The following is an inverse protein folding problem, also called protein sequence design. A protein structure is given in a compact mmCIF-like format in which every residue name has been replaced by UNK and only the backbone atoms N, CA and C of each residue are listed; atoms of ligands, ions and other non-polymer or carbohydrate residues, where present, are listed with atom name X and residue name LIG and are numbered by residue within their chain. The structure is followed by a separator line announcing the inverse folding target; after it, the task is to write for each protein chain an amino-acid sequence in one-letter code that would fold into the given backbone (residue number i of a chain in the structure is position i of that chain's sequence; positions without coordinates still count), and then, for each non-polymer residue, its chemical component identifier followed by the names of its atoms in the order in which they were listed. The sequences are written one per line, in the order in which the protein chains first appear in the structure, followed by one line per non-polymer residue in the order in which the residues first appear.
data_IF_906868019523
#
_entry.id   IF_906868019523
#
_cell.length_a   1.000
_cell.length_b   1.000
_cell.length_c   1.000
_cell.angle_alpha   90.00
_cell.angle_beta   90.00
_cell.angle_gamma   90.00
#
_symmetry.space_group_name_H-M   'P 1'
#
loop_
_entity.id
_entity.type
_entity.pdbx_description
1 polymer ?
#
# COMPACT_ATOMS: atom_id res chain seq x y z
N UNK A 1 -21.59 -11.09 17.94
CA UNK A 1 -20.46 -10.53 18.29
C UNK A 1 -20.40 -9.27 19.70
N UNK A 2 -19.82 -8.92 20.72
CA UNK A 2 -20.22 -7.97 21.32
C UNK A 2 -19.02 -6.89 20.78
N UNK A 3 -19.33 -5.56 21.02
CA UNK A 3 -18.64 -4.22 21.12
C UNK A 3 -17.36 -4.09 21.50
N UNK A 4 -17.36 -4.86 22.47
CA UNK A 4 -15.93 -5.18 23.22
C UNK A 4 -14.89 -6.09 22.40
N UNK A 5 -15.55 -7.01 21.74
CA UNK A 5 -14.44 -7.80 21.18
C UNK A 5 -14.42 -7.51 19.42
N UNK A 6 -15.48 -5.95 19.02
CA UNK A 6 -15.06 -5.39 17.78
C UNK A 6 -14.03 -4.92 18.11
N UNK A 7 -13.76 -3.75 19.34
CA UNK A 7 -12.94 -2.95 19.65
C UNK A 7 -11.54 -3.23 19.78
N UNK A 8 -11.90 -4.88 20.06
CA UNK A 8 -10.12 -5.07 20.04
C UNK A 8 -9.63 -5.49 19.03
N UNK A 9 -10.58 -6.42 18.17
CA UNK A 9 -10.46 -6.79 16.84
C UNK A 9 -10.18 -5.50 15.85
N UNK A 10 -10.48 -4.98 16.03
CA UNK A 10 -10.20 -3.54 15.14
C UNK A 10 -8.86 -2.54 15.55
N UNK A 11 -8.89 -2.82 16.68
CA UNK A 11 -7.37 -2.36 17.14
C UNK A 11 -6.36 -3.27 16.95
N UNK A 12 -6.00 -4.59 17.14
CA UNK A 12 -5.19 -5.47 16.75
C UNK A 12 -5.25 -5.37 15.31
N UNK A 13 -6.21 -5.58 14.86
CA UNK A 13 -5.98 -5.27 13.23
C UNK A 13 -5.45 -4.17 12.23
N UNK A 14 -6.01 -2.63 13.14
CA UNK A 14 -4.99 -1.68 13.01
C UNK A 14 -4.10 -1.60 13.55
N UNK A 15 -3.30 -1.98 14.93
CA UNK A 15 -1.91 -2.01 15.50
C UNK A 15 -0.83 -2.73 13.98
N UNK A 16 -1.48 -4.15 13.65
CA UNK A 16 -0.86 -5.10 12.76
C UNK A 16 -0.53 -4.32 11.50
N UNK A 17 -1.66 -3.75 11.24
CA UNK A 17 -1.45 -2.98 9.77
C UNK A 17 -0.79 -1.65 9.59
N UNK A 18 -0.25 -1.18 10.87
CA UNK A 18 0.68 0.28 11.31
C UNK A 18 1.61 -0.29 11.36
N UNK A 19 1.97 -1.23 12.17
CA UNK A 19 3.18 -1.59 12.54
C UNK A 19 3.54 -2.41 11.28
N UNK A 20 2.96 -2.79 10.28
CA UNK A 20 3.60 -3.75 8.64
C UNK A 20 3.88 -2.18 7.82
N UNK A 21 2.72 -1.37 7.65
CA UNK A 21 2.98 -0.01 7.04
C UNK A 21 4.57 0.90 7.04
N UNK A 22 4.32 1.60 8.49
CA UNK A 22 5.44 1.50 8.80
C UNK A 22 6.58 1.09 8.85
N UNK A 23 7.05 -0.17 8.96
CA UNK A 23 8.23 -0.86 8.78
C UNK A 23 8.55 -0.92 7.10
N UNK A 24 7.69 -1.25 6.48
CA UNK A 24 7.33 -1.35 4.72
C UNK A 24 7.66 0.51 4.34
N UNK A 25 7.06 1.38 4.66
CA UNK A 25 7.76 2.26 4.18
C UNK A 25 9.13 3.01 5.08
N UNK A 26 9.68 2.76 5.66
CA UNK A 26 10.95 2.77 6.35
C UNK A 26 11.83 2.01 5.29
N UNK A 27 11.69 0.77 5.07
CA UNK A 27 12.74 -0.41 4.37
C UNK A 27 12.47 0.59 2.67
N UNK A 28 11.39 1.16 2.23
CA UNK A 28 11.24 1.80 1.22
C UNK A 28 11.74 2.95 0.88
N UNK A 29 12.58 3.56 1.77
CA UNK A 29 13.51 4.55 2.29
C UNK A 29 14.58 4.42 2.37
N UNK A 30 15.31 3.06 2.33
CA UNK A 30 16.51 2.30 2.63
C UNK A 30 16.85 2.33 4.13
N UNK A 31 16.02 2.70 4.79
CA UNK A 31 16.14 1.99 6.52
C UNK A 31 15.84 1.01 6.73
N UNK A 32 16.83 0.34 7.57
CA UNK A 32 17.07 -0.97 8.35
C UNK A 32 15.86 -1.09 8.96
N UNK A 33 14.95 -2.61 8.45
CA UNK A 33 14.02 -2.81 9.03
C UNK A 33 13.73 -3.12 10.76
N UNK A 34 12.39 -2.55 11.35
CA UNK A 34 12.11 -2.63 12.72
C UNK A 34 12.61 -4.18 13.15
N UNK A 35 11.91 -5.38 12.22
CA UNK A 35 11.71 -6.20 12.37
C UNK A 35 12.31 -7.32 11.57
N UNK A 36 13.21 -8.27 11.83
CA UNK A 36 13.97 -8.85 10.75
C UNK A 36 12.70 -10.35 10.14
N UNK A 37 11.59 -9.97 10.27
CA UNK A 37 10.13 -10.94 9.73
C UNK A 37 10.88 -11.00 8.32
N UNK A 38 10.82 -12.62 8.09
CA UNK A 38 10.49 -12.58 6.63
C UNK A 38 9.78 -12.21 5.51
N UNK A 39 8.77 -11.48 6.02
CA UNK A 39 7.52 -10.64 5.28
C UNK A 39 8.01 -9.36 4.35
N UNK A 40 9.34 -8.98 4.58
CA UNK A 40 9.46 -7.80 3.93
C UNK A 40 10.91 -8.69 2.66
N UNK A 41 10.29 -8.00 1.48
CA UNK A 41 11.47 -8.17 0.39
C UNK A 41 12.03 -7.03 0.37
N UNK A 42 13.79 -6.90 1.11
CA UNK A 42 14.58 -5.88 0.64
C UNK A 42 14.90 -5.24 -0.58
N UNK A 43 14.23 -6.24 -1.51
CA UNK A 43 13.83 -5.34 -2.92
C UNK A 43 12.68 -4.40 -3.21
N UNK A 44 13.36 -3.03 -3.03
CA UNK A 44 12.17 -1.41 -3.22
C UNK A 44 11.11 -2.40 -4.38
N UNK A 45 11.26 -2.41 -5.45
CA UNK A 45 9.85 -2.99 -6.36
C UNK A 45 9.24 -3.81 -6.07
N UNK A 46 9.64 -5.40 -5.64
CA UNK A 46 9.09 -6.32 -5.33
C UNK A 46 8.28 -6.05 -3.58
N UNK A 47 8.46 -5.58 -2.89
CA UNK A 47 8.55 -5.07 -1.47
C UNK A 47 7.76 -4.13 -1.58
N UNK A 48 7.68 -3.36 -2.62
CA UNK A 48 6.33 -2.18 -2.55
C UNK A 48 5.38 -2.94 -3.01
N UNK A 49 5.19 -3.68 -4.02
CA UNK A 49 3.52 -4.39 -5.00
C UNK A 49 3.52 -5.37 -3.51
N UNK A 50 4.13 -5.57 -3.00
CA UNK A 50 3.53 -7.07 -1.60
C UNK A 50 2.76 -5.68 -0.31
N UNK A 51 4.10 -4.77 -0.40
CA UNK A 51 3.45 -4.15 0.87
C UNK A 51 1.76 -3.37 0.46
N UNK A 52 1.82 -3.22 -0.81
CA UNK A 52 0.02 -2.16 -1.29
C UNK A 52 -0.68 -3.46 -1.52
N UNK A 53 -0.21 -4.46 -1.78
CA UNK A 53 -1.21 -5.67 -0.98
C UNK A 53 -1.82 -5.65 -0.03
N UNK A 54 -1.02 -6.27 1.24
CA UNK A 54 -0.99 -6.92 2.62
C UNK A 54 -2.13 -5.72 3.03
N UNK A 55 -1.61 -4.52 3.07
CA UNK A 55 -2.06 -3.19 3.79
C UNK A 55 -3.18 -2.64 3.36
N UNK A 56 -3.72 -3.29 1.86
CA UNK A 56 -4.97 -3.07 1.33
C UNK A 56 -5.71 -3.90 1.98
N UNK A 57 -5.41 -5.18 1.97
CA UNK A 57 -6.29 -5.83 2.53
C UNK A 57 -6.35 -6.40 3.79
N UNK A 58 -5.38 -6.05 4.98
CA UNK A 58 -5.86 -5.53 6.02
C UNK A 58 -6.52 -4.22 6.36
N UNK A 59 -6.70 -3.25 5.35
CA UNK A 59 -7.19 -1.58 5.79
C UNK A 59 -8.68 -1.89 5.32
N UNK A 60 -8.98 -2.82 4.40
CA UNK A 60 -10.26 -3.23 3.96
C UNK A 60 -11.17 -4.35 5.27
N UNK A 61 -10.33 -5.26 6.21
CA UNK A 61 -10.78 -5.47 6.82
C UNK A 61 -11.55 -4.92 8.18
N UNK A 62 -9.86 -3.87 8.20
CA UNK A 62 -9.95 -2.36 9.38
C UNK A 62 -11.23 -1.84 9.13
N UNK A 63 -11.70 -1.25 7.82
CA UNK A 63 -12.94 -0.63 7.65
C UNK A 63 -14.31 -1.19 7.48
N UNK A 64 -14.07 -2.19 7.30
CA UNK A 64 -15.20 -3.38 7.35
C UNK A 64 -15.77 -3.49 9.07
N UNK A 65 -14.72 -3.43 10.17
CA UNK A 65 -15.09 -3.75 11.06
C UNK A 65 -15.22 -2.47 12.04
N UNK A 66 -14.63 -1.04 11.36
CA UNK A 66 -15.18 -0.08 11.61
C UNK A 66 -16.04 0.50 11.61
N UNK A 67 -17.20 -0.06 10.04
CA UNK A 67 -18.05 0.20 9.40
C UNK A 67 -19.21 -0.33 11.00
N UNK A 68 -19.20 -1.66 10.90
CA UNK A 68 -20.27 -2.61 11.69
C UNK A 68 -20.10 -1.82 13.38
N UNK A 69 -18.86 -1.44 14.00
CA UNK A 69 -18.76 -0.74 15.39
C UNK A 69 -19.36 0.64 15.10
N UNK A 70 -19.48 1.51 14.26
CA UNK A 70 -19.89 2.60 13.89
C UNK A 70 -21.21 2.41 13.47
N UNK A 71 -22.19 1.75 13.00
CA UNK A 71 -23.46 1.65 12.88
C UNK A 71 -24.19 1.04 14.59
N UNK A 72 -23.37 0.14 15.01
CA UNK A 72 -23.64 -0.16 16.13
C UNK A 72 -23.61 0.46 17.46
N UNK A 73 -22.97 1.84 17.54
CA UNK A 73 -22.70 2.69 18.63
C UNK A 73 -23.94 3.28 18.42
N UNK A 74 -24.83 3.54 19.09
CA UNK A 74 -26.28 4.51 19.32
C UNK A 74 -25.87 6.22 18.78
N UNK A 75 -26.48 7.03 18.24
CA UNK A 75 -26.32 8.04 18.32
C UNK A 75 -26.08 9.41 18.96
N UNK A 76 -25.89 9.03 20.30
CA UNK A 76 -25.54 9.95 21.28
C UNK A 76 -24.57 10.62 21.47
N UNK A 77 -23.41 10.07 20.13
CA UNK A 77 -22.34 11.05 20.79
C UNK A 77 -21.26 10.55 19.32
N UNK A 78 -21.15 11.01 18.22
CA UNK A 78 -20.37 10.57 17.24
C UNK A 78 -18.79 10.07 18.01
N UNK A 79 -18.53 10.81 18.68
CA UNK A 79 -16.73 10.29 19.44
C UNK A 79 -17.03 8.95 19.45
N UNK A 80 -18.24 8.21 20.29
CA UNK A 80 -18.55 6.94 20.73
C UNK A 80 -18.15 5.93 19.29
N UNK A 81 -18.78 6.58 18.04
CA UNK A 81 -18.57 5.67 16.69
C UNK A 81 -17.51 5.24 16.56
N UNK A 82 -16.37 6.06 17.11
CA UNK A 82 -14.53 5.80 16.39
C UNK A 82 -14.16 4.63 17.82
N UNK A 83 -13.57 2.78 17.30
CA UNK A 83 -13.16 2.33 17.95
C UNK A 83 -11.68 2.77 18.84
N UNK A 84 -12.25 2.55 19.97
CA UNK A 84 -10.65 3.21 20.88
C UNK A 84 -9.65 2.01 21.32
N UNK A 85 -8.68 2.14 21.01
CA UNK A 85 -7.57 1.04 21.48
C UNK A 85 -7.09 1.34 22.68
N UNK A 86 -7.03 0.67 23.94
CA UNK A 86 -6.21 1.03 25.39
C UNK A 86 -7.18 1.06 26.34
N UNK A 87 -8.48 1.98 26.13
CA UNK A 87 -9.54 2.74 27.15
C UNK A 87 -10.75 1.95 27.01
N UNK A 88 -11.57 1.49 27.99
CA UNK A 88 -12.62 0.84 28.05
C UNK A 88 -13.55 2.09 28.26
N UNK A 89 -13.67 3.05 28.92
CA UNK A 89 -14.55 4.41 29.10
C UNK A 89 -12.99 5.67 28.71
N UNK A 90 -13.75 6.68 27.72
CA UNK A 90 -13.13 7.54 27.31
C UNK A 90 -14.02 9.22 27.52
N UNK A 91 -13.64 9.59 28.05
CA UNK A 91 -15.04 11.04 28.53
C UNK A 91 -14.74 12.04 27.48
N UNK A 92 -15.65 11.58 26.41
CA UNK A 92 -15.64 11.82 25.07
C UNK A 92 -15.68 13.88 24.62
N UNK A 93 -16.35 14.22 26.36
CA UNK A 93 -16.17 15.78 26.24
C UNK A 93 -14.88 16.51 26.60
N UNK A 94 -13.96 15.65 26.80
CA UNK A 94 -12.36 16.12 27.18
C UNK A 94 -12.16 16.64 25.66
N UNK A 95 -11.31 17.56 25.78
CA UNK A 95 -10.01 17.80 24.73
C UNK A 95 -9.32 16.99 24.34
N UNK A 96 -8.70 16.24 25.63
CA UNK A 96 -7.54 15.19 25.89
C UNK A 96 -8.06 13.92 24.87
N UNK A 97 -9.20 13.80 24.98
CA UNK A 97 -10.08 12.53 24.16
C UNK A 97 -10.00 12.41 22.79
N UNK A 98 -10.72 14.11 22.52
CA UNK A 98 -10.84 14.45 20.71
C UNK A 98 -9.46 14.02 20.15
N UNK A 99 -8.26 14.66 20.50
CA UNK A 99 -6.85 14.51 20.40
C UNK A 99 -6.12 13.01 20.25
N UNK A 100 -6.32 12.27 21.25
CA UNK A 100 -6.15 10.85 21.38
C UNK A 100 -6.98 10.48 20.07
N UNK A 101 -8.31 10.68 19.98
CA UNK A 101 -9.01 9.67 18.37
C UNK A 101 -8.62 10.12 17.50
N UNK A 102 -8.52 11.41 17.10
CA UNK A 102 -7.57 12.13 16.20
C UNK A 102 -5.99 10.91 15.52
N UNK A 103 -5.33 11.40 16.78
CA UNK A 103 -4.05 10.66 16.42
C UNK A 103 -4.25 8.99 16.20
N UNK A 104 -5.49 8.52 16.69
CA UNK A 104 -5.42 6.92 16.22
C UNK A 104 -6.29 6.78 14.65
N UNK A 105 -7.00 8.11 14.47
CA UNK A 105 -7.20 8.04 13.08
C UNK A 105 -6.31 7.84 12.33
N UNK A 106 -5.58 9.20 12.64
CA UNK A 106 -4.25 9.66 11.57
C UNK A 106 -3.48 8.21 11.59
N UNK A 107 -3.17 7.38 12.55
CA UNK A 107 -2.04 6.12 12.50
C UNK A 107 -2.66 5.41 11.90
N UNK A 108 -4.21 4.88 12.10
CA UNK A 108 -4.62 3.96 11.88
C UNK A 108 -5.41 3.74 10.51
N UNK A 109 -6.09 4.78 10.08
CA UNK A 109 -6.53 5.41 8.83
C UNK A 109 -5.34 5.83 8.05
N UNK A 110 -5.14 7.02 8.06
CA UNK A 110 -4.20 8.53 7.11
C UNK A 110 -2.89 7.44 6.71
N UNK A 111 -2.41 7.20 7.62
CA UNK A 111 -0.97 6.61 7.51
C UNK A 111 -0.82 5.62 6.86
N UNK A 112 -1.13 4.44 6.90
CA UNK A 112 -1.30 3.27 6.04
C UNK A 112 -2.00 4.25 4.35
N UNK A 113 -2.96 4.67 4.35
CA UNK A 113 -3.42 5.01 3.09
C UNK A 113 -2.08 5.78 2.83
N UNK A 114 -1.67 6.83 3.11
CA UNK A 114 -0.84 7.54 2.48
C UNK A 114 0.75 6.60 2.14
N UNK A 115 0.89 5.32 3.24
CA UNK A 115 1.87 4.25 2.14
C UNK A 115 1.50 3.55 1.18
N UNK A 116 0.18 3.29 1.08
CA UNK A 116 -0.44 2.61 -0.30
C UNK A 116 0.18 4.07 -1.32
N UNK A 117 -0.40 5.50 -1.23
CA UNK A 117 -0.32 6.06 -2.02
C UNK A 117 1.47 6.22 -2.75
N UNK A 118 2.38 6.07 -1.65
CA UNK A 118 3.80 6.24 -1.92
C UNK A 118 4.37 5.00 -2.18
N UNK A 119 3.75 3.75 -2.30
CA UNK A 119 4.51 2.71 -2.76
C UNK A 119 3.64 2.69 -4.48
N UNK A 120 2.86 2.64 -4.48
CA UNK A 120 2.04 2.86 -5.89
C UNK A 120 2.72 3.96 -6.79
N UNK A 121 3.10 5.10 -6.17
CA UNK A 121 4.03 6.09 -6.97
C UNK A 121 5.60 5.61 -7.18
N UNK A 122 6.22 4.82 -6.28
CA UNK A 122 7.23 3.93 -6.61
C UNK A 122 7.22 3.10 -7.49
N UNK A 123 6.06 1.86 -7.59
CA UNK A 123 5.85 1.59 -8.54
C UNK A 123 5.68 1.92 -9.85
N UNK A 124 4.85 3.26 -10.43
CA UNK A 124 4.88 3.77 -11.04
C UNK A 124 5.90 4.29 -11.88
N UNK A 125 7.23 4.84 -11.11
CA UNK A 125 8.18 5.43 -11.82
C UNK A 125 9.03 4.49 -11.71
N UNK A 126 9.48 3.21 -11.21
CA UNK A 126 10.38 2.27 -10.99
C UNK A 126 10.13 1.12 -11.58
N UNK A 127 8.70 0.45 -11.60
CA UNK A 127 8.36 -0.60 -11.96
C UNK A 127 8.77 -1.02 -13.64
N UNK A 128 10.07 -1.34 -14.01
CA UNK A 128 10.17 -1.85 -15.60
C UNK A 128 9.05 -2.90 -15.63
N UNK A 129 8.60 -1.79 -16.65
CA UNK A 129 7.42 -2.67 -17.86
C UNK A 129 8.66 -3.29 -18.17
N UNK A 130 8.73 -4.98 -18.00
CA UNK A 130 9.58 -5.89 -18.76
C UNK A 130 9.26 -5.61 -20.58
N UNK A 131 9.75 -5.06 -21.10
CA UNK A 131 9.81 -5.13 -22.59
C UNK A 131 9.87 -6.38 -23.03
N UNK A 132 9.08 -7.19 -23.56
CA UNK A 132 9.59 -9.00 -24.00
C UNK A 132 10.64 -8.77 -25.22
N UNK A 133 11.21 -6.93 -25.42
CA UNK A 133 12.75 -7.22 -26.13
C UNK A 133 13.78 -7.88 -25.42
N UNK A 134 13.42 -8.07 -24.59
CA UNK A 134 15.08 -8.54 -23.74
C UNK A 134 16.38 -7.30 -24.13
N UNK A 135 16.01 -6.38 -23.70
CA UNK A 135 17.11 -5.53 -23.51
C UNK A 135 16.45 -5.16 -21.85
N UNK A 136 17.17 -5.34 -20.87
CA UNK A 136 16.68 -4.76 -19.68
C UNK A 136 18.14 -3.71 -19.72
N UNK A 137 17.37 -2.35 -20.50
CA UNK A 137 17.35 -1.20 -20.54
C UNK A 137 17.54 -0.48 -18.98
N UNK A 138 18.01 -0.82 -18.32
CA UNK A 138 18.03 -0.15 -16.61
C UNK A 138 17.68 1.08 -17.09
N UNK A 139 16.49 2.00 -16.58
CA UNK A 139 15.87 3.45 -17.02
C UNK A 139 17.35 4.38 -16.52
N UNK A 140 18.35 3.69 -15.95
CA UNK A 140 19.45 4.59 -15.40
C UNK A 140 20.61 4.74 -16.23
N UNK A 141 20.07 3.69 -17.32
CA UNK A 141 21.11 3.82 -18.83
C UNK A 141 20.77 4.76 -19.49
N UNK A 142 19.24 5.63 -19.46
CA UNK A 142 18.70 6.40 -20.62
C UNK A 142 18.88 7.81 -19.84
N UNK A 143 18.84 7.81 -18.54
CA UNK A 143 19.02 9.20 -18.42
C UNK A 143 20.69 9.63 -18.33
N UNK A 144 21.59 9.44 -18.93
CA UNK A 144 22.90 10.01 -18.93
C UNK A 144 23.23 9.93 -20.21
N UNK A 145 22.39 10.52 -21.07
CA UNK A 145 22.77 11.09 -22.48
C UNK A 145 22.63 12.34 -22.59
N UNK A 146 23.14 13.46 -22.70
CA UNK A 146 22.29 14.95 -22.78
C UNK A 146 21.74 15.73 -24.04
N UNK A 147 21.58 14.32 -24.95
CA UNK A 147 21.37 14.51 -26.29
C UNK A 147 19.95 14.41 -26.70
N UNK A 148 19.30 14.04 -25.96
CA UNK A 148 17.77 13.42 -26.53
C UNK A 148 16.28 14.20 -25.83
N UNK A 149 16.44 14.96 -26.41
CA UNK A 149 14.51 15.93 -26.23
C UNK A 149 13.96 15.04 -27.25
N UNK A 150 12.89 14.11 -26.00
CA UNK A 150 11.93 13.34 -26.21
C UNK A 150 11.00 14.17 -25.86
N UNK A 151 10.08 14.85 -26.83
CA UNK A 151 8.15 15.31 -26.56
C UNK A 151 7.77 13.90 -26.76
N UNK A 152 7.13 13.58 -25.57
CA UNK A 152 6.42 12.61 -25.68
C UNK A 152 4.97 12.92 -26.35
N UNK A 153 4.32 12.57 -27.18
CA UNK A 153 3.25 12.31 -28.22
C UNK A 153 2.65 10.89 -27.74
N UNK A 154 1.63 11.26 -27.18
CA UNK A 154 0.74 10.37 -27.08
C UNK A 154 -0.05 9.35 -27.94
N UNK A 155 0.53 9.64 -29.52
CA UNK A 155 -0.09 8.94 -30.30
C UNK A 155 0.32 7.88 -30.95
N UNK A 156 1.68 6.93 -30.69
CA UNK A 156 1.96 6.31 -31.34
C UNK A 156 2.14 5.16 -29.90
N UNK A 157 1.44 4.90 -29.04
CA UNK A 157 1.32 3.37 -28.39
C UNK A 157 0.68 2.39 -28.77
N UNK A 158 0.62 2.12 -30.08
CA UNK A 158 -0.33 1.16 -30.22
C UNK A 158 0.55 0.48 -31.68
N UNK A 159 1.38 1.29 -32.48
CA UNK A 159 1.65 0.75 -34.10
C UNK A 159 2.87 -0.58 -33.47
N UNK A 160 3.52 -0.55 -32.95
CA UNK A 160 4.98 -1.41 -32.76
C UNK A 160 4.55 -2.86 -32.40
N UNK A 161 3.65 -3.59 -32.23
CA UNK A 161 3.68 -5.32 -31.80
C UNK A 161 3.86 -5.74 -33.05
N UNK A 162 5.36 -6.05 -33.16
CA UNK A 162 5.55 -7.18 -34.09
C UNK A 162 5.57 -8.55 -32.95
N UNK A 163 5.28 -9.49 -33.19
CA UNK A 163 5.65 -10.80 -32.27
C UNK A 163 6.17 -11.73 -33.05
N UNK A 164 7.71 -12.01 -32.40
CA UNK A 164 8.35 -13.07 -33.00
C UNK A 164 9.55 -12.62 -33.51
N UNK A 165 10.96 -13.22 -33.25
CA UNK A 165 12.04 -13.82 -33.38
C UNK A 165 13.10 -13.47 -32.34
N UNK A 166 14.10 -14.82 -32.57
CA UNK A 166 14.73 -15.40 -31.41
C UNK A 166 16.01 -14.23 -31.74
N UNK A 167 16.61 -14.16 -30.18
CA UNK A 167 17.16 -13.19 -29.90
C UNK A 167 19.10 -13.46 -30.12
N UNK A 168 20.21 -13.30 -30.33
CA UNK A 168 21.59 -13.29 -30.93
C UNK A 168 21.79 -13.68 -29.65
N UNK A 169 22.46 -14.93 -29.13
CA UNK A 169 23.50 -15.38 -28.02
C UNK A 169 24.83 -14.18 -28.12
N UNK A 170 24.93 -13.66 -27.60
CA UNK A 170 26.42 -12.96 -27.20
C UNK A 170 27.57 -13.97 -26.53
N UNK A 171 28.29 -14.35 -26.55
CA UNK A 171 29.88 -14.63 -26.64
C UNK A 171 30.78 -13.80 -26.30
N UNK A 172 31.56 -13.69 -25.94
CA UNK A 172 32.78 -14.29 -24.90
C UNK A 172 32.98 -13.38 -23.99
N UNK A 173 33.37 -14.34 -22.54
CA UNK A 173 34.20 -13.81 -21.55
C UNK A 173 34.46 -14.85 -20.97
N UNK A 174 36.11 -15.10 -21.21
CA UNK A 174 36.92 -16.30 -20.69
C UNK A 174 37.03 -16.50 -19.50
N UNK A 175 36.58 -16.60 -18.49
CA UNK A 175 36.90 -16.93 -16.97
C UNK A 175 36.51 -18.17 -16.30
N UNK A 176 37.55 -19.23 -17.01
CA UNK A 176 37.17 -20.66 -15.98
C UNK A 176 37.44 -20.09 -14.75
N UNK A 177 37.00 -21.02 -13.66
CA UNK A 177 36.66 -21.14 -12.37
C UNK A 177 36.50 -20.00 -11.45
N UNK A 178 34.84 -19.98 -10.91
CA UNK A 178 34.15 -20.21 -10.30
C UNK A 178 33.12 -20.00 -10.37
N UNK A 179 32.68 -21.80 -9.47
CA UNK A 179 31.86 -22.22 -9.30
C UNK A 179 30.48 -21.64 -9.26
N UNK A 180 29.50 -21.08 -10.14
CA UNK A 180 28.30 -20.40 -9.80
C UNK A 180 27.27 -21.23 -9.40
N UNK A 181 27.64 -20.82 -7.84
CA UNK A 181 26.48 -22.12 -7.65
C UNK A 181 24.88 -21.45 -8.29
N UNK A 182 24.04 -22.26 -8.26
CA UNK A 182 22.95 -22.28 -8.83
C UNK A 182 22.06 -20.71 -8.22
N UNK A 183 21.90 -19.65 -9.69
CA UNK A 183 20.77 -19.05 -9.83
C UNK A 183 19.53 -20.07 -9.17
N UNK A 184 19.23 -20.10 -8.17
CA UNK A 184 17.89 -20.76 -7.92
C UNK A 184 16.94 -19.70 -8.93
N UNK A 185 15.99 -20.05 -9.85
CA UNK A 185 15.13 -19.25 -10.53
C UNK A 185 14.47 -18.57 -8.94
N UNK A 186 14.83 -17.42 -9.25
CA UNK A 186 14.13 -16.53 -8.40
C UNK A 186 12.66 -16.07 -9.25
N UNK A 187 11.70 -17.00 -8.38
CA UNK A 187 10.05 -16.84 -8.42
C UNK A 187 9.60 -15.22 -9.55
N UNK A 188 8.85 -15.56 -10.56
CA UNK A 188 8.57 -14.81 -11.66
C UNK A 188 7.15 -14.74 -11.42
N UNK A 189 6.49 -15.02 -10.58
CA UNK A 189 5.38 -15.24 -10.08
C UNK A 189 4.78 -13.34 -10.19
N UNK A 190 5.56 -12.73 -9.94
CA UNK A 190 5.61 -11.19 -9.60
C UNK A 190 4.86 -10.72 -10.63
N UNK A 191 5.50 -10.74 -12.04
CA UNK A 191 4.78 -10.10 -13.23
C UNK A 191 3.93 -10.24 -13.55
N UNK A 192 3.04 -11.22 -13.32
CA UNK A 192 1.57 -11.00 -13.35
C UNK A 192 0.40 -10.40 -13.35
N UNK A 193 1.04 -9.72 -11.55
CA UNK A 193 0.31 -8.93 -10.89
C UNK A 193 0.23 -7.48 -11.58
N UNK A 194 -0.67 -7.34 -12.53
CA UNK A 194 -0.73 -6.11 -13.53
C UNK A 194 -0.70 -4.51 -13.01
N UNK A 195 -0.18 -4.02 -12.66
CA UNK A 195 -0.11 -2.59 -11.76
C UNK A 195 -1.69 -1.98 -12.29
N UNK A 196 -2.52 -2.24 -13.12
CA UNK A 196 -4.24 -1.72 -13.18
C UNK A 196 -4.81 -2.56 -12.52
N UNK A 197 -4.64 -3.92 -11.73
CA UNK A 197 -4.59 -4.26 -10.45
C UNK A 197 -4.71 -3.75 -9.21
N UNK A 198 -3.06 -3.18 -8.70
CA UNK A 198 -2.54 -2.44 -7.80
C UNK A 198 -3.19 -1.34 -7.66
N UNK A 199 -3.66 -0.71 -9.02
CA UNK A 199 -3.98 0.67 -8.70
C UNK A 199 -5.92 0.13 -7.95
N UNK A 200 -6.43 -0.80 -9.03
CA UNK A 200 -8.11 -0.40 -8.70
C UNK A 200 -7.94 -1.28 -7.07
N UNK A 201 -7.22 -1.94 -6.75
CA UNK A 201 -7.02 -2.36 -5.13
C UNK A 201 -7.10 -0.99 -4.12
N UNK A 202 -6.07 -0.35 -4.81
CA UNK A 202 -5.84 0.59 -3.68
C UNK A 202 -7.31 1.85 -4.17
N UNK A 203 -7.99 2.05 -5.21
CA UNK A 203 -8.60 2.56 -5.63
C UNK A 203 -9.95 1.77 -4.56
N UNK A 204 -10.30 0.85 -4.40
CA UNK A 204 -11.35 -0.06 -3.52
C UNK A 204 -10.81 0.49 -1.94
N UNK A 205 -10.01 0.43 -1.67
CA UNK A 205 -9.23 0.99 -0.02
C UNK A 205 -9.47 2.45 0.20
N UNK A 206 -9.40 2.95 -0.84
CA UNK A 206 -9.72 4.50 -0.99
C UNK A 206 -11.17 5.25 -1.15
N UNK A 207 -11.67 4.24 -1.68
CA UNK A 207 -13.58 4.33 -1.49
C UNK A 207 -13.51 3.83 -0.49
N UNK A 208 -13.69 2.43 0.33
CA UNK A 208 -14.32 1.99 1.55
C UNK A 208 -13.61 2.67 3.00
N UNK A 209 -12.20 3.61 3.12
CA UNK A 209 -11.93 4.88 3.40
C UNK A 209 -12.75 5.71 3.87
N UNK A 210 -13.03 6.06 2.46
CA UNK A 210 -13.84 7.44 2.43
C UNK A 210 -15.60 6.95 2.50
N UNK A 211 -15.86 5.88 2.36
CA UNK A 211 -17.15 5.28 3.12
C UNK A 211 -17.11 5.60 4.32
N UNK A 212 -16.21 4.96 4.79
CA UNK A 212 -16.00 4.82 7.14
C UNK A 212 -16.24 6.13 7.40
N UNK A 213 -15.56 7.22 6.86
CA UNK A 213 -15.30 8.71 7.45
C UNK A 213 -16.46 9.55 7.16
N UNK A 214 -17.04 9.08 5.62
CA UNK A 214 -18.69 9.63 6.15
C UNK A 214 -19.59 9.27 6.98
N UNK A 215 -19.50 7.76 7.08
CA UNK A 215 -20.58 7.12 8.01
C UNK A 215 -20.08 7.99 9.39
N UNK A 216 -18.95 7.77 9.83
CA UNK A 216 -18.43 8.98 10.85
C UNK A 216 -18.85 10.32 10.99
N UNK A 217 -19.09 11.09 9.76
CA UNK A 217 -19.01 12.19 9.85
C UNK A 217 -20.66 12.86 9.65
N UNK A 218 -21.51 11.95 8.86
CA UNK A 218 -22.53 12.37 8.36
C UNK A 218 -23.49 12.30 10.26
N UNK A 219 -23.24 11.03 10.62
CA UNK A 219 -23.98 10.98 11.78
C UNK A 219 -23.40 12.21 12.86
N UNK A 220 -22.66 12.83 12.95
CA UNK A 220 -22.74 14.26 13.32
C UNK A 220 -23.38 14.99 13.22
N UNK A 221 -23.68 15.19 11.93
CA UNK A 221 -24.53 16.34 11.19
C UNK A 221 -26.05 16.33 11.36
N UNK A 222 -26.68 14.86 11.47
CA UNK A 222 -27.74 14.36 12.22
C UNK A 222 -28.21 15.07 13.69
N UNK A 223 -27.00 14.91 14.28
CA UNK A 223 -26.75 14.93 15.86
C UNK A 223 -26.77 16.60 16.33
N UNK A 224 -26.37 17.29 15.25
CA UNK A 224 -26.77 19.20 15.77
C UNK A 224 -27.44 19.31 14.88
N UNK A 225 -28.79 18.97 14.36
CA UNK A 225 -29.71 19.01 13.63
C UNK A 225 -30.82 19.16 14.66
N UNK A 226 -30.77 17.98 16.04
CA UNK A 226 -31.58 17.91 17.22
C UNK A 226 -31.47 18.32 18.05
N UNK A 227 -30.13 19.46 18.33
CA UNK A 227 -29.59 20.00 19.67
C UNK A 227 -29.96 21.69 19.98
#
# INVERSE_FOLDING_TARGET
MNMSQLNKLWSLIGTATLFYAVNAYSVSQGVNPISKAVLLDDRPIPGSYLAIFIISVMMLILTAIGRVYARNYSMDNWASSIPIFGFERLDYRSKLARRYQGAFLFFFIIFPLFSIIHFNNKVIQHGDIADESKQIVSRHDVFYNPGWDIVFSSSNFFSNFCMGQDLPQYSKSKNPCSKKKGQEGGVTWFIMISPLLMIGISLLVFFSVLDLILIIFFHRRIWLEKS
#
